data_IF_969366302959
#
_entry.id   IF_969366302959
#
_cell.length_a   1.000
_cell.length_b   1.000
_cell.length_c   1.000
_cell.angle_alpha   90.00
_cell.angle_beta   90.00
_cell.angle_gamma   90.00
#
_symmetry.space_group_name_H-M   'P 1'
#
loop_
_entity.id
_entity.type
_entity.pdbx_description
1 polymer ?
#
# COMPACT_ATOMS: atom_id res chain seq x y z
N UNK A 1 -30.95 35.41 -26.54
CA UNK A 1 -31.60 36.95 -27.02
C UNK A 1 -32.66 36.24 -28.35
N UNK A 2 -33.77 36.47 -27.96
CA UNK A 2 -34.84 36.88 -27.09
C UNK A 2 -35.84 36.24 -26.66
N UNK A 3 -36.63 36.19 -25.59
CA UNK A 3 -37.91 35.29 -25.51
C UNK A 3 -39.43 36.07 -25.28
N UNK A 4 -40.11 35.13 -25.27
CA UNK A 4 -41.88 35.74 -24.76
C UNK A 4 -42.79 36.67 -25.71
N UNK A 5 -43.76 36.71 -25.55
CA UNK A 5 -44.77 35.71 -24.88
C UNK A 5 -46.45 35.01 -25.62
N UNK A 6 -46.91 35.18 -24.72
CA UNK A 6 -48.54 35.28 -25.05
C UNK A 6 -49.85 33.88 -24.57
N UNK A 7 -50.08 34.38 -23.26
CA UNK A 7 -51.24 33.16 -22.10
C UNK A 7 -52.40 34.76 -22.49
N UNK A 8 -53.82 34.69 -22.79
CA UNK A 8 -54.57 34.32 -21.59
C UNK A 8 -55.70 33.28 -21.54
N UNK A 9 -56.16 32.43 -20.69
CA UNK A 9 -57.80 32.16 -20.32
C UNK A 9 -59.13 33.09 -20.56
N UNK A 10 -60.37 31.37 -20.25
CA UNK A 10 -61.43 31.41 -19.48
C UNK A 10 -62.62 31.95 -20.24
N UNK A 11 -63.62 31.20 -20.06
CA UNK A 11 -64.90 30.86 -18.93
C UNK A 11 -65.58 30.18 -19.32
N UNK A 12 -66.31 29.31 -18.42
CA UNK A 12 -67.51 29.25 -17.56
C UNK A 12 -69.05 28.13 -18.90
N UNK A 13 -69.54 27.89 -18.22
CA UNK A 13 -70.84 27.26 -16.96
C UNK A 13 -70.85 26.09 -16.84
N UNK A 14 -71.18 25.38 -15.24
CA UNK A 14 -72.24 24.44 -14.82
C UNK A 14 -73.61 24.48 -14.82
N UNK A 15 -74.30 23.75 -14.84
CA UNK A 15 -75.15 23.93 -13.43
C UNK A 15 -75.15 22.39 -12.83
N UNK A 16 -75.79 22.31 -11.83
CA UNK A 16 -75.77 22.31 -10.45
C UNK A 16 -77.16 20.78 -10.46
N UNK A 17 -77.24 19.55 -9.47
CA UNK A 17 -78.44 19.46 -8.94
C UNK A 17 -77.79 18.25 -7.45
N UNK A 18 -78.28 19.02 -6.71
CA UNK A 18 -78.58 18.79 -5.14
C UNK A 18 -79.33 17.14 -4.77
N UNK A 19 -77.99 16.58 -4.03
CA UNK A 19 -79.35 15.95 -2.94
C UNK A 19 -78.75 14.96 -1.68
N UNK A 20 -78.66 15.04 -0.23
CA UNK A 20 -78.35 14.31 0.89
C UNK A 20 -77.92 12.58 0.71
N UNK A 21 -77.03 13.03 1.59
CA UNK A 21 -77.48 12.47 2.71
C UNK A 21 -76.80 10.63 3.34
N UNK A 22 -75.81 10.77 3.89
CA UNK A 22 -75.51 10.57 5.51
C UNK A 22 -74.38 9.73 6.18
N UNK A 23 -74.26 10.31 7.12
CA UNK A 23 -73.03 10.24 8.14
C UNK A 23 -73.08 8.42 8.22
N UNK A 24 -72.25 7.95 8.06
CA UNK A 24 -71.90 6.70 8.99
C UNK A 24 -69.95 6.34 8.88
N UNK A 25 -69.59 6.64 10.63
CA UNK A 25 -68.29 6.01 10.80
C UNK A 25 -66.67 5.77 10.15
N UNK A 26 -66.46 6.39 11.37
CA UNK A 26 -65.04 6.58 11.74
C UNK A 26 -64.21 5.42 10.92
N UNK A 27 -63.14 5.51 9.83
CA UNK A 27 -61.72 4.91 10.38
C UNK A 27 -61.25 4.32 10.87
N UNK A 28 -60.84 3.10 11.48
CA UNK A 28 -60.20 2.39 12.59
C UNK A 28 -59.70 1.08 11.51
N UNK A 29 -58.54 0.90 10.56
CA UNK A 29 -57.52 0.26 10.18
C UNK A 29 -56.26 0.45 9.58
N UNK A 30 -55.66 0.90 10.30
CA UNK A 30 -54.72 1.26 9.14
C UNK A 30 -53.75 0.47 9.65
N UNK A 31 -53.14 -0.52 8.22
CA UNK A 31 -52.05 -1.81 8.43
C UNK A 31 -50.85 -1.29 9.29
N UNK A 32 -50.33 -2.45 9.99
CA UNK A 32 -49.18 -2.46 10.38
C UNK A 32 -48.12 -2.49 10.26
N UNK A 33 -48.08 -1.97 8.88
CA UNK A 33 -46.84 -1.83 7.73
C UNK A 33 -45.73 -1.27 7.14
N UNK A 34 -45.28 -0.51 8.57
CA UNK A 34 -44.19 0.66 7.76
C UNK A 34 -43.38 0.75 9.44
N UNK A 35 -42.92 0.05 10.08
CA UNK A 35 -41.35 -0.15 10.48
C UNK A 35 -40.36 -0.48 10.53
N UNK A 36 -40.16 -0.78 8.45
CA UNK A 36 -38.38 -1.54 7.90
C UNK A 36 -38.34 -0.15 8.84
N UNK A 37 -37.68 1.03 9.41
CA UNK A 37 -37.12 2.00 9.60
C UNK A 37 -35.98 1.38 8.62
N UNK A 38 -35.19 1.62 7.22
CA UNK A 38 -33.52 1.64 7.01
C UNK A 38 -32.91 2.04 7.67
N UNK A 39 -32.21 0.64 8.44
CA UNK A 39 -31.36 1.07 9.21
C UNK A 39 -30.25 0.94 7.87
N UNK A 40 -29.67 2.25 7.27
CA UNK A 40 -28.68 2.67 6.31
C UNK A 40 -27.79 2.53 7.26
N UNK A 41 -26.54 1.36 7.45
CA UNK A 41 -25.53 1.82 8.36
C UNK A 41 -24.93 2.55 7.35
N UNK A 42 -24.39 3.62 8.19
CA UNK A 42 -23.50 4.67 7.87
C UNK A 42 -22.25 3.76 7.08
N UNK A 43 -21.93 4.29 5.72
CA UNK A 43 -20.85 3.61 5.64
C UNK A 43 -19.82 4.12 5.96
N UNK A 44 -19.43 2.91 7.19
CA UNK A 44 -17.93 3.65 8.10
C UNK A 44 -16.92 3.32 7.54
N UNK A 45 -16.12 4.42 7.61
CA UNK A 45 -14.89 4.36 6.63
C UNK A 45 -13.93 3.56 7.12
N UNK A 46 -13.28 2.74 6.15
CA UNK A 46 -12.23 1.40 6.68
C UNK A 46 -10.63 2.50 6.87
N UNK A 47 -10.29 2.57 7.81
CA UNK A 47 -8.75 3.37 8.11
C UNK A 47 -7.82 1.80 8.09
N UNK A 48 -7.12 1.96 7.15
CA UNK A 48 -5.41 1.45 7.04
C UNK A 48 -4.44 2.28 7.23
N UNK A 49 -3.73 1.80 8.39
CA UNK A 49 -2.34 2.59 8.53
C UNK A 49 -1.15 1.81 8.02
N UNK A 50 -0.18 2.02 7.25
CA UNK A 50 0.63 1.88 6.21
C UNK A 50 1.91 2.39 6.68
N UNK A 51 2.88 1.27 7.48
CA UNK A 51 4.31 1.39 7.74
C UNK A 51 5.26 1.12 6.63
N UNK A 52 6.02 1.72 6.27
CA UNK A 52 7.03 1.25 5.36
C UNK A 52 8.33 1.94 5.74
N UNK A 53 9.05 1.39 5.29
CA UNK A 53 10.51 0.96 4.90
C UNK A 53 11.24 1.29 3.36
N UNK A 54 12.37 1.66 3.07
CA UNK A 54 13.14 1.28 2.01
C UNK A 54 14.46 2.03 2.05
N UNK A 55 15.32 1.31 1.49
CA UNK A 55 16.92 1.49 1.12
C UNK A 55 17.47 1.71 2.67
N UNK A 56 17.20 0.63 3.20
CA UNK A 56 17.39 0.65 4.81
C UNK A 56 19.08 0.16 4.76
N UNK A 57 19.98 -0.14 3.76
CA UNK A 57 20.48 -0.54 3.26
C UNK A 57 22.00 -1.32 4.47
N UNK A 58 21.19 -2.16 5.16
CA UNK A 58 21.68 -2.52 6.35
C UNK A 58 22.55 -2.23 7.58
N UNK A 59 21.31 -1.25 7.73
CA UNK A 59 21.48 -0.28 8.94
C UNK A 59 20.75 -0.59 10.03
N UNK A 60 21.31 -1.86 10.54
CA UNK A 60 21.08 -2.87 11.57
C UNK A 60 20.97 -1.78 12.94
N UNK A 61 22.31 -1.78 13.16
CA UNK A 61 22.38 -0.94 14.40
C UNK A 61 21.67 0.53 14.25
N UNK A 62 21.40 1.45 15.68
CA UNK A 62 21.11 2.80 15.05
C UNK A 62 22.52 3.40 14.39
N UNK A 63 22.25 3.94 14.14
CA UNK A 63 23.58 5.43 13.22
C UNK A 63 23.85 6.64 13.88
N UNK A 64 24.54 7.35 13.41
CA UNK A 64 24.77 8.83 13.49
C UNK A 64 23.59 9.57 12.78
N UNK A 65 23.31 10.50 12.48
CA UNK A 65 22.65 11.59 12.15
C UNK A 65 23.00 11.91 10.26
N UNK A 66 24.14 11.45 9.95
CA UNK A 66 24.76 11.43 8.63
C UNK A 66 24.59 10.01 8.17
N UNK A 67 23.81 8.79 8.76
CA UNK A 67 23.35 7.29 8.78
C UNK A 67 24.72 6.46 8.50
N UNK A 68 26.22 7.22 9.10
CA UNK A 68 27.42 6.56 9.73
C UNK A 68 27.07 5.61 10.85
N UNK A 69 28.35 5.52 11.40
CA UNK A 69 28.64 4.80 12.51
C UNK A 69 28.12 5.58 13.36
N UNK A 70 27.37 5.26 14.71
CA UNK A 70 27.14 5.91 15.79
C UNK A 70 28.28 6.29 17.10
N UNK A 71 28.58 7.32 17.30
CA UNK A 71 29.88 7.09 17.95
C UNK A 71 29.22 7.54 19.27
N UNK A 72 27.86 8.90 19.62
CA UNK A 72 27.65 9.50 20.22
C UNK A 72 26.42 9.02 20.95
N UNK A 73 26.37 7.65 22.07
CA UNK A 73 24.65 7.06 22.20
C UNK A 73 23.30 8.09 22.15
N UNK A 74 23.32 9.32 22.80
CA UNK A 74 22.34 10.30 23.02
C UNK A 74 21.85 10.70 21.74
N UNK A 75 22.57 10.89 20.59
CA UNK A 75 22.46 11.33 19.50
C UNK A 75 22.29 10.25 18.39
N UNK A 76 22.19 8.89 18.54
CA UNK A 76 21.77 8.28 17.57
C UNK A 76 20.66 7.89 16.94
N UNK A 77 20.29 7.64 15.70
CA UNK A 77 18.66 7.04 15.59
C UNK A 77 18.97 6.20 15.06
N UNK A 78 17.60 5.86 14.06
CA UNK A 78 17.53 4.27 13.38
C UNK A 78 17.65 2.97 13.87
N UNK A 79 17.94 2.42 13.32
CA UNK A 79 18.28 0.65 13.72
C UNK A 79 16.88 0.13 13.92
N UNK A 80 17.20 -1.32 13.92
CA UNK A 80 15.59 -1.91 14.31
C UNK A 80 15.06 -2.41 15.33
N UNK A 81 16.34 -2.07 16.21
CA UNK A 81 15.17 -2.13 17.52
C UNK A 81 14.58 -0.63 18.07
N UNK A 82 14.59 -0.21 17.83
CA UNK A 82 14.26 1.36 17.97
C UNK A 82 12.98 1.43 16.77
N UNK A 83 13.26 0.72 15.61
CA UNK A 83 11.90 0.85 14.28
C UNK A 83 11.10 -0.19 14.64
N UNK A 84 11.29 -1.32 15.53
CA UNK A 84 10.38 -2.40 16.54
C UNK A 84 9.67 -1.83 17.32
N UNK A 85 10.76 -1.10 18.56
CA UNK A 85 9.56 -0.23 19.58
C UNK A 85 8.39 0.60 18.86
N UNK A 86 8.50 1.82 17.56
CA UNK A 86 8.00 2.50 16.87
C UNK A 86 6.57 1.32 16.50
N UNK A 87 6.90 0.56 15.65
CA UNK A 87 5.79 -0.56 15.06
C UNK A 87 5.38 -1.25 16.02
N UNK A 88 5.85 -1.57 17.52
CA UNK A 88 4.62 -1.78 17.98
C UNK A 88 4.06 -1.13 18.62
N UNK A 89 4.10 0.07 19.37
CA UNK A 89 3.62 1.70 19.75
C UNK A 89 2.29 1.56 18.57
N UNK A 90 2.93 1.63 17.74
CA UNK A 90 1.19 1.54 16.32
C UNK A 90 0.73 0.72 16.23
N UNK A 91 1.09 -0.33 16.04
CA UNK A 91 0.23 -1.65 16.20
C UNK A 91 -0.66 -1.80 17.47
N UNK A 92 -0.37 -1.50 18.35
CA UNK A 92 -1.05 -1.40 19.75
C UNK A 92 -2.28 -0.05 19.59
N UNK A 93 -2.24 0.59 18.87
CA UNK A 93 -2.85 1.82 18.94
C UNK A 93 -3.98 1.60 17.73
N UNK A 94 -3.63 1.06 16.58
CA UNK A 94 -4.00 1.62 15.51
C UNK A 94 -5.03 -0.35 15.32
N UNK A 95 -6.29 0.02 14.70
CA UNK A 95 -6.63 -1.96 14.41
C UNK A 95 -5.86 -2.43 12.93
N UNK A 96 -5.72 -1.66 12.10
CA UNK A 96 -5.46 -2.25 10.84
C UNK A 96 -3.78 -1.55 10.25
N UNK A 97 -3.03 -1.92 10.62
CA UNK A 97 -1.74 -1.90 10.12
C UNK A 97 -1.17 -3.10 9.28
N UNK A 98 -0.22 -2.04 8.26
CA UNK A 98 0.92 -3.16 7.82
C UNK A 98 1.81 -2.37 7.72
N UNK A 99 2.62 -3.29 7.76
CA UNK A 99 4.35 -2.65 7.96
C UNK A 99 5.31 -3.53 6.44
N UNK A 100 5.17 -2.54 5.10
CA UNK A 100 6.32 -3.03 4.25
C UNK A 100 7.26 -2.32 4.33
N UNK A 101 7.86 -3.07 3.27
CA UNK A 101 9.33 -3.01 2.68
C UNK A 101 9.45 -2.44 0.97
N UNK A 102 10.11 -1.34 0.60
CA UNK A 102 9.99 -1.31 -0.73
C UNK A 102 11.37 -1.59 -1.43
N UNK A 103 12.33 -2.55 -0.68
CA UNK A 103 13.49 -3.02 -1.37
C UNK A 103 14.65 -2.24 -0.67
N UNK A 104 15.76 -2.76 -0.98
CA UNK A 104 17.04 -2.26 -0.98
C UNK A 104 17.66 -2.05 1.14
N UNK A 105 17.09 -3.65 1.44
CA UNK A 105 17.41 -4.03 2.78
C UNK A 105 19.37 -4.22 2.60
N UNK A 106 19.82 -4.70 1.24
CA UNK A 106 20.75 -5.80 1.20
C UNK A 106 21.43 -4.75 1.34
N UNK A 107 23.00 -4.97 0.80
CA UNK A 107 23.97 -3.99 0.98
C UNK A 107 24.29 -3.03 2.07
N UNK A 108 25.43 -2.15 2.32
CA UNK A 108 25.84 -0.98 2.69
C UNK A 108 26.82 -0.92 4.27
N UNK A 109 26.41 -1.90 4.81
CA UNK A 109 27.62 -2.31 6.02
C UNK A 109 28.25 -3.78 5.81
N UNK A 110 29.06 -3.43 7.11
CA UNK A 110 29.62 -5.19 7.90
C UNK A 110 28.89 -6.01 7.86
N UNK A 111 27.55 -5.75 8.18
CA UNK A 111 26.68 -7.03 8.65
C UNK A 111 26.11 -7.33 7.67
N UNK A 112 25.92 -6.83 6.26
CA UNK A 112 25.48 -7.39 4.71
C UNK A 112 27.13 -8.29 4.43
N UNK A 113 28.08 -7.76 4.37
CA UNK A 113 29.12 -8.45 3.96
C UNK A 113 29.66 -9.64 4.87
N UNK A 114 29.21 -9.94 5.97
CA UNK A 114 29.74 -11.16 6.95
C UNK A 114 28.26 -12.01 7.04
N UNK A 115 27.02 -11.19 7.23
CA UNK A 115 25.62 -12.41 7.10
C UNK A 115 25.38 -12.91 5.93
N UNK A 116 25.26 -11.95 5.23
CA UNK A 116 24.48 -12.18 3.47
C UNK A 116 23.16 -12.24 2.81
N UNK A 117 22.63 -11.26 3.91
CA UNK A 117 21.11 -11.05 3.92
C UNK A 117 20.40 -12.34 5.04
N UNK A 118 21.00 -13.29 5.64
CA UNK A 118 20.95 -13.70 7.10
C UNK A 118 19.99 -12.91 7.79
N UNK A 119 20.65 -11.37 8.30
CA UNK A 119 20.80 -10.84 8.64
C UNK A 119 19.05 -10.02 8.76
N UNK A 120 19.09 -9.80 7.57
CA UNK A 120 17.99 -9.34 7.32
C UNK A 120 16.77 -9.98 7.11
N UNK A 121 16.62 -10.99 7.26
CA UNK A 121 15.81 -12.45 6.86
C UNK A 121 15.03 -12.03 8.49
N UNK A 122 16.34 -12.12 9.39
CA UNK A 122 16.12 -12.89 10.68
C UNK A 122 15.33 -11.03 11.28
N UNK A 123 15.87 -10.25 11.57
CA UNK A 123 15.58 -8.93 11.56
C UNK A 123 13.63 -8.40 11.46
N UNK A 124 14.19 -8.38 9.85
CA UNK A 124 12.11 -8.37 9.12
C UNK A 124 11.00 -9.72 10.20
N UNK A 125 11.65 -10.69 9.88
CA UNK A 125 10.92 -11.63 10.31
C UNK A 125 10.93 -11.13 12.10
N UNK A 126 11.90 -10.81 13.00
CA UNK A 126 11.33 -10.08 13.99
C UNK A 126 10.15 -8.97 14.32
N UNK A 127 10.79 -7.87 13.39
CA UNK A 127 9.51 -6.61 13.04
C UNK A 127 8.08 -7.45 12.79
N UNK A 128 8.13 -8.29 12.11
CA UNK A 128 6.91 -8.96 11.49
C UNK A 128 6.15 -8.33 10.26
N UNK A 129 7.22 -7.98 9.08
CA UNK A 129 7.06 -7.30 8.03
C UNK A 129 5.71 -8.07 7.40
N UNK A 130 4.77 -7.58 6.76
CA UNK A 130 3.70 -7.82 6.10
C UNK A 130 3.89 -7.96 4.43
N UNK A 131 4.60 -7.80 3.70
CA UNK A 131 5.04 -7.68 2.47
C UNK A 131 6.38 -6.74 2.40
N UNK A 132 7.46 -7.79 1.61
CA UNK A 132 8.82 -6.49 0.86
C UNK A 132 8.82 -6.64 -0.57
N UNK A 133 8.95 -5.77 -1.05
CA UNK A 133 9.25 -5.62 -2.99
C UNK A 133 10.71 -5.65 -3.06
N UNK A 134 11.27 -6.34 -3.94
CA UNK A 134 12.63 -6.89 -4.20
C UNK A 134 13.20 -5.47 -5.02
N UNK A 135 14.18 -4.47 -4.14
CA UNK A 135 15.12 -3.55 -4.53
C UNK A 135 15.99 -4.51 -5.88
N UNK A 136 17.17 -3.25 -6.05
CA UNK A 136 17.98 -3.75 -6.73
C UNK A 136 19.47 -4.65 -6.09
N UNK A 137 19.19 -3.86 -4.72
CA UNK A 137 20.80 -4.68 -4.00
C UNK A 137 20.53 -5.96 -3.47
N UNK A 138 18.59 -6.55 -3.49
CA UNK A 138 18.89 -8.10 -3.12
C UNK A 138 19.05 -8.97 -4.28
N UNK A 139 19.92 -8.22 -5.40
CA UNK A 139 20.89 -9.55 -6.51
C UNK A 139 22.32 -8.88 -6.45
N UNK A 140 22.93 -8.04 -5.18
CA UNK A 140 23.99 -7.76 -5.44
C UNK A 140 25.24 -9.17 -5.12
N UNK A 141 24.01 -10.00 -4.53
CA UNK A 141 24.92 -11.54 -4.03
C UNK A 141 24.77 -12.74 -5.46
N UNK A 142 24.30 -11.93 -6.35
CA UNK A 142 22.97 -13.01 -7.35
C UNK A 142 22.06 -13.78 -7.12
N UNK A 143 21.45 -14.18 -7.67
CA UNK A 143 20.33 -15.08 -8.02
C UNK A 143 20.32 -16.11 -6.55
N UNK A 144 21.75 -16.42 -6.83
CA UNK A 144 21.75 -17.99 -5.10
C UNK A 144 21.85 -16.72 -3.92
N UNK A 145 22.35 -15.71 -3.99
CA UNK A 145 22.30 -15.47 -2.65
C UNK A 145 20.87 -14.37 -2.42
N UNK A 146 20.60 -13.82 -3.52
CA UNK A 146 18.98 -13.90 -3.22
C UNK A 146 18.33 -15.09 -2.71
N UNK A 147 17.89 -16.38 -3.08
CA UNK A 147 17.30 -17.64 -3.14
C UNK A 147 17.87 -17.81 -1.41
N UNK A 148 18.93 -17.58 -1.39
CA UNK A 148 19.64 -17.83 -0.16
C UNK A 148 20.53 -17.06 0.76
N UNK A 149 19.96 -16.65 1.82
CA UNK A 149 18.57 -16.80 2.99
C UNK A 149 17.73 -16.22 2.18
N UNK A 150 17.60 -14.87 1.92
CA UNK A 150 16.30 -14.26 2.37
C UNK A 150 14.87 -14.89 1.62
N UNK A 151 15.01 -15.10 0.31
CA UNK A 151 14.10 -16.23 0.03
C UNK A 151 13.31 -17.25 0.66
N UNK A 152 14.53 -17.92 1.40
CA UNK A 152 14.22 -19.11 1.85
C UNK A 152 13.53 -19.60 3.18
N UNK A 153 14.03 -18.00 4.10
CA UNK A 153 13.97 -17.78 5.46
C UNK A 153 13.46 -16.84 5.75
N UNK A 154 12.35 -15.49 4.81
CA UNK A 154 11.61 -14.88 5.57
C UNK A 154 9.94 -15.55 5.26
N UNK A 155 9.07 -15.02 6.32
CA UNK A 155 8.07 -15.46 6.83
C UNK A 155 6.74 -14.60 6.16
N UNK A 156 7.12 -13.57 5.01
CA UNK A 156 6.07 -12.66 4.59
C UNK A 156 6.30 -13.16 3.35
N UNK A 157 5.45 -12.53 2.38
CA UNK A 157 5.25 -12.40 0.67
C UNK A 157 6.76 -11.44 0.26
N UNK A 158 7.74 -12.02 -0.77
CA UNK A 158 8.79 -11.17 -1.71
C UNK A 158 7.85 -10.66 -2.60
N UNK A 159 7.63 -9.59 -3.06
CA UNK A 159 6.89 -9.05 -4.53
C UNK A 159 7.89 -8.08 -5.70
N UNK A 160 7.55 -9.09 -6.48
CA UNK A 160 7.92 -8.48 -7.86
C UNK A 160 7.12 -8.81 -9.25
N UNK A 161 6.30 -7.96 -9.73
CA UNK A 161 5.23 -7.90 -10.67
C UNK A 161 6.00 -7.93 -11.96
N UNK A 162 6.88 -7.08 -11.75
CA UNK A 162 7.67 -7.50 -13.62
C UNK A 162 9.20 -8.09 -13.95
N UNK A 163 9.56 -9.26 -13.05
CA UNK A 163 10.48 -9.51 -12.59
C UNK A 163 10.15 -10.99 -13.29
N UNK A 164 10.72 -11.35 -14.76
CA UNK A 164 10.35 -12.63 -15.49
C UNK A 164 11.36 -13.15 -15.51
N UNK A 165 11.60 -14.54 -14.63
CA UNK A 165 12.14 -15.54 -14.56
C UNK A 165 12.53 -16.95 -15.93
N UNK A 166 13.61 -17.03 -16.41
CA UNK A 166 13.82 -17.67 -17.37
C UNK A 166 14.80 -19.22 -16.97
N UNK A 167 14.68 -20.49 -17.72
CA UNK A 167 15.50 -21.40 -17.68
C UNK A 167 17.03 -21.45 -18.00
N UNK A 168 17.42 -21.74 -16.88
CA UNK A 168 17.19 -22.52 -15.97
C UNK A 168 17.03 -21.99 -14.51
N UNK A 169 16.81 -21.13 -14.44
CA UNK A 169 16.44 -20.29 -13.37
C UNK A 169 15.05 -20.16 -12.69
N UNK A 170 14.29 -19.93 -13.63
CA UNK A 170 12.86 -19.88 -13.46
C UNK A 170 12.60 -21.79 -12.36
N UNK A 171 13.04 -22.30 -12.71
CA UNK A 171 12.90 -23.87 -12.12
C UNK A 171 13.55 -23.32 -10.49
N UNK A 172 14.07 -22.57 -10.11
CA UNK A 172 15.13 -22.55 -8.72
C UNK A 172 14.33 -21.42 -8.25
N UNK A 173 14.03 -20.65 -8.87
CA UNK A 173 13.43 -19.53 -8.19
C UNK A 173 11.67 -19.10 -8.13
N UNK A 174 10.99 -20.30 -8.85
CA UNK A 174 9.44 -19.78 -9.00
C UNK A 174 8.75 -20.71 -7.27
N UNK A 175 7.89 -19.68 -7.50
CA UNK A 175 7.12 -19.62 -6.32
C UNK A 175 7.78 -19.16 -4.72
N UNK A 176 9.18 -18.36 -5.15
CA UNK A 176 9.75 -17.55 -3.66
C UNK A 176 9.55 -15.94 -3.95
N UNK A 177 9.20 -15.43 -4.93
CA UNK A 177 8.25 -14.76 -5.04
C UNK A 177 7.43 -14.22 -5.73
N UNK A 178 6.82 -13.32 -6.03
CA UNK A 178 5.26 -13.24 -6.14
C UNK A 178 4.53 -12.05 -7.05
N UNK A 179 4.18 -12.10 -8.33
CA UNK A 179 3.81 -11.01 -8.29
C UNK A 179 2.92 -9.70 -7.89
N UNK A 180 1.91 -10.69 -6.49
CA UNK A 180 1.22 -9.71 -5.81
C UNK A 180 1.21 -10.74 -4.80
N UNK A 181 0.78 -10.07 -3.42
CA UNK A 181 0.02 -10.99 -2.17
C UNK A 181 -1.52 -10.41 -2.34
N UNK A 182 -2.48 -10.65 -1.87
CA UNK A 182 -3.63 -10.11 -1.47
C UNK A 182 -3.56 -10.82 0.70
N UNK A 183 -3.41 -9.64 1.22
CA UNK A 183 -3.53 -9.68 2.68
C UNK A 183 -4.98 -9.57 3.24
N UNK A 184 -5.47 -10.32 4.62
CA UNK A 184 -6.70 -9.82 5.21
C UNK A 184 -5.95 -8.85 6.60
N UNK A 185 -6.82 -7.63 6.50
CA UNK A 185 -6.72 -6.90 7.18
C UNK A 185 -7.84 -6.51 7.78
N UNK A 186 -8.11 -6.84 9.20
CA UNK A 186 -9.23 -6.41 9.79
C UNK A 186 -10.51 -7.55 8.77
N UNK A 187 -11.90 -7.11 8.70
CA UNK A 187 -12.67 -7.46 7.64
C UNK A 187 -12.68 -7.18 5.97
N UNK A 188 -11.17 -6.72 5.62
CA UNK A 188 -10.98 -6.37 4.33
C UNK A 188 -9.91 -6.90 3.89
N UNK A 189 -10.06 -6.69 2.72
CA UNK A 189 -8.67 -7.15 1.83
C UNK A 189 -8.12 -6.40 0.67
N UNK A 190 -6.82 -6.30 1.38
CA UNK A 190 -6.02 -5.34 0.57
C UNK A 190 -4.80 -6.20 -0.09
N UNK A 191 -5.06 -5.82 -1.31
CA UNK A 191 -4.36 -6.37 -2.46
C UNK A 191 -2.70 -5.44 -2.32
N UNK A 192 -1.21 -6.19 -2.49
CA UNK A 192 -0.18 -5.69 -2.72
C UNK A 192 0.32 -5.82 -4.06
N UNK A 193 1.51 -5.33 -5.07
CA UNK A 193 1.71 -5.54 -6.46
C UNK A 193 3.13 -5.67 -5.90
N UNK A 194 4.18 -6.05 -6.49
CA UNK A 194 5.80 -5.83 -6.20
C UNK A 194 6.17 -5.13 -7.58
N UNK A 195 6.88 -3.95 -7.56
CA UNK A 195 7.68 -3.82 -8.71
C UNK A 195 9.25 -3.78 -8.31
N UNK A 196 9.93 -3.80 -9.52
CA UNK A 196 11.65 -3.66 -9.29
C UNK A 196 11.92 -2.52 -10.37
N UNK A 197 13.06 -2.58 -10.40
CA UNK A 197 13.82 -0.97 -11.07
C UNK A 197 14.46 -1.99 -12.36
N UNK A 198 13.72 -1.69 -13.34
CA UNK A 198 14.47 -2.32 -14.79
C UNK A 198 15.78 -1.65 -15.24
N UNK A 199 16.44 -0.70 -14.24
CA UNK A 199 18.27 -0.85 -14.52
C UNK A 199 18.91 -1.62 -13.13
N UNK A 200 18.04 -2.69 -12.55
CA UNK A 200 18.65 -3.86 -11.34
C UNK A 200 19.72 -4.43 -13.06
N UNK A 201 20.03 -4.58 -13.96
CA UNK A 201 20.73 -5.77 -14.68
C UNK A 201 22.33 -4.71 -14.91
N UNK A 202 22.40 -2.95 -14.51
CA UNK A 202 23.22 -2.36 -14.72
C UNK A 202 23.68 -1.62 -13.26
N UNK A 203 22.58 -2.19 -12.24
CA UNK A 203 23.08 -1.37 -10.91
C UNK A 203 23.59 -2.75 -9.94
N UNK A 204 23.35 -3.85 -10.45
CA UNK A 204 23.38 -5.03 -9.79
C UNK A 204 23.73 -6.45 -10.58
N UNK A 205 23.46 -7.65 -9.88
CA UNK A 205 24.30 -8.74 -10.37
C UNK A 205 23.21 -9.79 -10.44
N UNK A 206 21.84 -9.54 -11.40
CA UNK A 206 20.89 -10.72 -11.12
C UNK A 206 20.93 -12.10 -12.52
N UNK A 207 22.33 -11.42 -13.22
CA UNK A 207 22.31 -12.19 -14.23
C UNK A 207 21.65 -12.32 -15.75
N UNK A 208 21.72 -13.44 -16.56
CA UNK A 208 20.81 -13.00 -17.64
C UNK A 208 19.64 -13.65 -18.08
N UNK A 209 19.54 -14.29 -16.64
CA UNK A 209 17.96 -15.61 -17.19
C UNK A 209 16.75 -14.78 -16.32
N UNK A 210 17.17 -13.71 -15.72
CA UNK A 210 16.08 -12.59 -15.11
C UNK A 210 15.62 -11.36 -15.39
N UNK A 211 14.27 -11.55 -16.92
CA UNK A 211 14.45 -10.59 -17.45
C UNK A 211 13.44 -9.63 -16.58
N UNK A 212 14.10 -8.17 -16.44
CA UNK A 212 13.22 -6.71 -15.81
C UNK A 212 12.60 -5.79 -16.68
N UNK A 213 11.04 -6.35 -17.06
CA UNK A 213 10.14 -5.86 -17.74
C UNK A 213 9.68 -4.30 -16.98
N UNK A 214 8.77 -3.61 -18.57
CA UNK A 214 8.44 -2.04 -18.10
C UNK A 214 7.67 -2.40 -16.51
N UNK A 215 7.44 -1.38 -15.73
CA UNK A 215 6.88 -1.39 -14.42
C UNK A 215 5.56 -1.54 -14.95
N UNK A 216 4.75 -0.57 -15.73
CA UNK A 216 3.15 0.05 -15.67
C UNK A 216 2.44 -1.05 -16.58
N UNK A 217 2.97 -1.74 -17.27
CA UNK A 217 2.01 -3.14 -17.97
C UNK A 217 2.10 -4.00 -17.45
N UNK A 218 3.07 -4.45 -16.51
CA UNK A 218 3.45 -5.10 -15.65
C UNK A 218 2.23 -5.21 -14.54
N UNK A 219 2.49 -3.83 -13.78
CA UNK A 219 1.28 -3.76 -12.89
C UNK A 219 -0.08 -3.89 -13.34
N UNK A 220 -0.27 -3.07 -14.30
CA UNK A 220 -1.67 -3.04 -14.91
C UNK A 220 -2.00 -4.40 -14.94
N UNK A 221 -1.90 -5.35 -15.44
CA UNK A 221 -1.78 -5.93 -15.80
C UNK A 221 -2.00 -7.35 -14.30
N UNK A 222 -1.67 -7.37 -12.94
CA UNK A 222 -1.78 -7.38 -11.68
C UNK A 222 -3.11 -6.80 -11.00
N UNK A 223 -3.25 -5.21 -11.36
CA UNK A 223 -3.91 -4.67 -11.00
C UNK A 223 -5.44 -5.12 -11.50
N UNK A 224 -5.69 -5.41 -12.80
CA UNK A 224 -6.68 -5.54 -13.59
C UNK A 224 -7.10 -7.30 -12.95
N UNK A 225 -6.41 -7.84 -12.74
CA UNK A 225 -6.22 -9.57 -11.74
C UNK A 225 -7.43 -8.97 -10.74
N UNK A 226 -6.43 -8.00 -10.15
CA UNK A 226 -6.96 -7.83 -8.46
C UNK A 226 -8.68 -7.67 -8.52
N UNK A 227 -8.61 -6.84 -9.54
CA UNK A 227 -10.12 -6.00 -9.18
C UNK A 227 -11.10 -7.18 -9.78
N UNK A 228 -10.94 -8.09 -10.84
CA UNK A 228 -11.66 -8.79 -11.26
C UNK A 228 -11.77 -10.42 -10.29
N UNK A 229 -10.54 -10.41 -9.17
CA UNK A 229 -10.85 -11.30 -8.19
C UNK A 229 -11.73 -10.68 -6.32
N UNK A 230 -12.22 -9.15 -7.08
CA UNK A 230 -13.02 -8.09 -6.41
C UNK A 230 -12.11 -8.26 -5.31
N UNK A 231 -11.26 -7.27 -5.64
CA UNK A 231 -10.05 -7.13 -4.45
C UNK A 231 -10.03 -5.23 -4.91
N UNK A 232 -10.75 -4.64 -3.69
CA UNK A 232 -10.98 -3.15 -3.88
C UNK A 232 -9.80 -2.08 -3.78
N UNK A 233 -9.13 -2.21 -2.97
CA UNK A 233 -7.82 -1.82 -2.42
C UNK A 233 -6.14 -2.71 -2.42
N UNK A 234 -5.76 -1.22 -3.47
CA UNK A 234 -4.58 -2.08 -4.29
C UNK A 234 -3.51 -0.90 -3.99
N UNK A 235 -1.99 -1.75 -3.51
CA UNK A 235 -0.73 -0.84 -3.20
C UNK A 235 -0.17 -1.46 -4.32
N UNK A 236 0.63 -0.48 -4.92
CA UNK A 236 1.63 -0.40 -5.50
C UNK A 236 3.00 -0.36 -4.50
N UNK A 237 3.60 -1.89 -4.10
CA UNK A 237 4.95 -1.52 -3.46
C UNK A 237 5.78 -1.57 -4.45
N UNK A 238 7.21 -0.78 -4.46
CA UNK A 238 8.43 -1.04 -5.33
C UNK A 238 9.42 -0.51 -4.99
N UNK A 239 10.54 -0.47 -6.09
CA UNK A 239 11.56 0.23 -6.14
C UNK A 239 12.40 0.52 -7.46
N UNK A 240 11.46 1.49 -7.74
CA UNK A 240 12.28 2.46 -9.41
C UNK A 240 12.09 3.59 -9.05
N UNK A 241 12.15 4.27 -7.82
CA UNK A 241 12.16 5.69 -7.44
C UNK A 241 11.08 6.38 -8.13
N UNK A 242 11.47 8.16 -7.22
CA UNK A 242 10.21 8.54 -7.25
C UNK A 242 9.18 9.02 -8.10
N UNK A 243 10.17 9.04 -9.54
CA UNK A 243 9.42 9.42 -10.56
C UNK A 243 8.81 8.60 -11.39
N UNK A 244 9.15 7.36 -11.16
CA UNK A 244 8.60 6.17 -11.77
C UNK A 244 7.43 6.38 -10.92
N UNK A 245 7.43 6.04 -9.30
CA UNK A 245 6.33 5.69 -8.45
C UNK A 245 5.33 7.11 -8.82
N UNK A 246 5.36 8.25 -8.91
CA UNK A 246 4.64 9.05 -10.13
C UNK A 246 3.51 8.72 -11.28
N UNK A 247 4.30 8.05 -12.07
CA UNK A 247 3.87 6.96 -13.10
C UNK A 247 2.84 6.19 -12.93
N UNK A 248 3.53 5.31 -11.83
CA UNK A 248 2.78 4.48 -12.11
C UNK A 248 1.55 4.83 -10.75
N UNK A 249 0.98 5.66 -9.96
CA UNK A 249 0.15 6.53 -9.89
C UNK A 249 -0.87 7.35 -10.66
N UNK A 250 -0.09 7.52 -11.56
CA UNK A 250 -0.85 8.68 -12.52
C UNK A 250 -1.66 7.32 -13.65
N UNK A 251 -0.86 6.19 -13.95
CA UNK A 251 -1.12 5.16 -15.23
C UNK A 251 -1.47 4.34 -14.78
N UNK A 252 -1.30 3.75 -14.23
CA UNK A 252 -1.90 2.44 -13.30
C UNK A 252 -3.12 2.62 -12.94
N UNK A 253 -3.97 1.97 -13.44
CA UNK A 253 -5.73 1.76 -12.93
C UNK A 253 -5.84 1.19 -11.81
N UNK A 254 -6.50 1.79 -10.90
CA UNK A 254 -6.80 0.84 -9.62
C UNK A 254 -5.86 0.71 -8.72
N UNK A 255 -4.98 1.05 -8.49
CA UNK A 255 -3.43 1.36 -7.73
C UNK A 255 -4.57 2.93 -7.04
N UNK A 256 -4.55 2.75 -5.37
CA UNK A 256 -4.94 3.78 -4.50
C UNK A 256 -3.55 4.48 -4.12
N UNK A 257 -2.60 3.56 -3.63
CA UNK A 257 -1.53 3.85 -2.88
C UNK A 257 0.03 3.43 -3.60
N UNK A 258 0.99 4.23 -3.50
CA UNK A 258 2.33 3.93 -4.37
C UNK A 258 2.83 4.02 -3.11
N UNK A 259 3.98 3.23 -2.75
CA UNK A 259 5.35 2.81 -1.41
C UNK A 259 6.21 2.99 -2.10
N UNK A 260 7.19 3.33 -2.64
CA UNK A 260 8.48 3.77 -3.30
C UNK A 260 9.69 3.34 -2.21
N UNK A 261 10.88 3.29 -3.34
CA UNK A 261 12.02 3.80 -2.68
C UNK A 261 13.04 3.76 -3.87
N UNK A 262 14.55 3.23 -3.20
CA UNK A 262 15.44 3.30 -4.74
C UNK A 262 15.96 4.79 -4.75
N UNK A 263 15.18 6.00 -4.43
CA UNK A 263 15.61 7.50 -5.15
C UNK A 263 16.01 8.22 -3.68
N UNK A 264 15.89 7.44 -2.22
CA UNK A 264 16.34 8.07 -0.90
C UNK A 264 15.07 9.24 -0.92
N UNK A 265 14.12 9.62 -1.24
CA UNK A 265 13.77 10.56 -1.33
C UNK A 265 12.63 10.96 0.10
N UNK A 266 12.91 12.20 0.61
CA UNK A 266 12.44 12.18 1.35
C UNK A 266 11.37 13.19 1.37
N UNK A 267 10.21 12.96 2.19
CA UNK A 267 8.76 13.71 1.76
C UNK A 267 7.99 14.58 3.41
N UNK A 268 7.78 15.28 3.31
CA UNK A 268 7.47 15.69 4.80
C UNK A 268 5.79 16.87 4.66
N UNK A 269 5.26 16.74 5.23
CA UNK A 269 4.05 17.72 5.24
C UNK A 269 4.29 18.65 6.52
N UNK A 270 4.87 20.04 6.77
CA UNK A 270 4.90 20.68 8.03
C UNK A 270 2.98 20.52 8.69
N UNK A 271 3.19 19.94 9.85
CA UNK A 271 1.80 20.31 10.25
C UNK A 271 2.34 21.47 11.18
N UNK A 272 1.01 22.66 11.15
CA UNK A 272 1.10 23.81 11.97
C UNK A 272 1.01 23.40 13.45
N UNK A 273 1.86 23.36 14.14
CA UNK A 273 1.85 22.68 15.32
C UNK A 273 2.59 24.09 16.30
N UNK A 274 1.75 24.87 16.98
CA UNK A 274 3.10 26.19 17.90
C UNK A 274 3.76 25.34 18.77
N UNK A 275 4.07 24.46 18.96
CA UNK A 275 4.85 23.45 19.93
C UNK A 275 6.07 22.67 19.86
N UNK A 276 6.56 23.05 18.08
CA UNK A 276 7.22 22.15 18.13
C UNK A 276 8.38 22.84 17.85
N UNK A 277 9.25 22.31 18.77
CA UNK A 277 10.89 22.70 18.75
C UNK A 277 11.64 22.05 18.23
N UNK A 278 12.76 22.95 17.28
CA UNK A 278 13.38 22.10 15.63
C UNK A 278 13.92 20.83 16.27
N UNK A 279 13.77 20.08 14.90
CA UNK A 279 13.82 18.75 14.58
C UNK A 279 14.93 17.99 15.12
N UNK A 280 16.08 18.59 15.58
CA UNK A 280 17.46 18.37 16.30
C UNK A 280 17.59 16.79 16.51
N UNK A 281 16.07 16.17 17.13
CA UNK A 281 16.60 15.12 18.46
C UNK A 281 15.44 13.67 17.28
N UNK A 282 15.33 13.75 16.06
CA UNK A 282 14.43 12.45 15.65
C UNK A 282 14.91 11.94 14.36
N UNK A 283 16.15 12.09 13.71
CA UNK A 283 17.00 11.58 13.00
C UNK A 283 18.66 11.87 13.40
#
# INVERSE_FOLDING_TARGET
MFQIPGFPRARVASPSCLARGSRFALYRLLPLLFLHALLCPGASSWKLTILHTNDLHSRLEQTSDDSGKCKVVSKCVGGVARLHTKVQEIRQSEPNVLLLDAGDQYQGTVWFTVYKGTEVAHFMNALGYDAMALGNHEFDNGVEGLLNPLLKQVKFPILSANIKAEEPVASQISGYYHPYKILSVGEEKVGIIGYTSKETPVLSKPGRYLIFEDEIPSLQTQADKLKTLGVKKIIALGHSGFEMDKLIAQKVKGVDVVVGGHTNTFLYTETQRDDFLPWYNFF
#
